data_IF_130880819812
#
_entry.id   IF_130880819812
#
_cell.length_a   1.000
_cell.length_b   1.000
_cell.length_c   1.000
_cell.angle_alpha   90.00
_cell.angle_beta   90.00
_cell.angle_gamma   90.00
#
_symmetry.space_group_name_H-M   'P 1'
#
loop_
_entity.id
_entity.type
_entity.pdbx_description
1 polymer ?
#
# COMPACT_ATOMS: atom_id res chain seq x y z
N UNK A 1 19.60 -0.62 16.94
CA UNK A 1 19.05 -0.14 15.61
C UNK A 1 17.50 -0.06 16.53
N UNK A 2 17.17 1.39 15.59
CA UNK A 2 15.97 1.89 16.54
C UNK A 2 14.98 0.48 15.57
N UNK A 3 13.98 0.11 16.39
CA UNK A 3 13.03 -0.42 16.24
C UNK A 3 11.72 -0.13 14.86
N UNK A 4 11.79 1.47 15.07
CA UNK A 4 10.58 2.13 14.05
C UNK A 4 11.35 1.41 12.17
N UNK A 5 12.93 1.63 12.62
CA UNK A 5 13.61 1.08 11.40
C UNK A 5 13.15 -0.07 10.80
N UNK A 6 13.67 -0.74 11.75
CA UNK A 6 12.82 -2.29 11.18
C UNK A 6 11.75 -2.66 11.03
N UNK A 7 10.87 -2.10 11.53
CA UNK A 7 9.95 -1.72 10.92
C UNK A 7 9.19 -1.39 9.64
N UNK A 8 10.03 -0.35 9.44
CA UNK A 8 10.08 -0.01 7.81
C UNK A 8 10.00 -0.66 6.92
N UNK A 9 11.57 -1.24 7.30
CA UNK A 9 11.74 -2.09 6.41
C UNK A 9 11.17 -3.75 5.99
N UNK A 10 10.35 -4.13 7.28
CA UNK A 10 9.29 -5.09 7.30
C UNK A 10 8.34 -4.65 6.71
N UNK A 11 8.11 -3.58 6.19
CA UNK A 11 6.81 -3.26 5.89
C UNK A 11 7.19 -3.06 4.22
N UNK A 12 8.24 -2.36 3.76
CA UNK A 12 9.36 -2.28 2.48
C UNK A 12 9.07 -3.63 1.94
N UNK A 13 9.65 -4.51 2.78
CA UNK A 13 9.79 -6.17 2.23
C UNK A 13 8.38 -6.82 2.12
N UNK A 14 7.94 -6.15 2.43
CA UNK A 14 5.98 -7.05 2.14
C UNK A 14 5.85 -6.76 0.81
N UNK A 15 6.04 -5.32 0.86
CA UNK A 15 5.48 -4.78 -0.74
C UNK A 15 6.26 -5.39 -2.00
N UNK A 16 7.80 -5.62 -1.52
CA UNK A 16 8.51 -6.48 -2.31
C UNK A 16 8.09 -7.76 -2.73
N UNK A 17 8.02 -8.03 -1.82
CA UNK A 17 7.47 -10.01 -1.94
C UNK A 17 6.70 -9.94 -2.54
N UNK A 18 5.41 -8.88 -2.43
CA UNK A 18 4.12 -8.79 -3.34
C UNK A 18 4.36 -9.14 -4.57
N UNK A 19 5.23 -7.62 -5.22
CA UNK A 19 5.46 -7.53 -6.60
C UNK A 19 6.02 -9.07 -7.10
N UNK A 20 7.47 -9.56 -6.11
CA UNK A 20 7.96 -10.73 -6.92
C UNK A 20 7.09 -12.13 -6.33
N UNK A 21 5.73 -12.11 -6.31
CA UNK A 21 5.49 -12.82 -6.37
C UNK A 21 5.77 -14.14 -5.03
N UNK A 22 6.41 -13.44 -3.81
CA UNK A 22 6.56 -14.12 -3.10
C UNK A 22 5.80 -14.36 -2.16
N UNK A 23 4.63 -15.31 -2.41
CA UNK A 23 3.08 -14.68 -1.52
C UNK A 23 3.74 -15.60 0.44
N UNK A 24 4.96 -16.23 0.80
CA UNK A 24 5.31 -16.75 1.84
C UNK A 24 5.80 -15.51 2.75
N UNK A 25 6.90 -14.83 1.98
CA UNK A 25 7.37 -13.62 2.10
C UNK A 25 6.71 -12.96 2.17
N UNK A 26 5.42 -12.39 1.62
CA UNK A 26 4.74 -10.89 1.41
C UNK A 26 3.98 -11.34 2.59
N UNK A 27 3.39 -12.63 3.51
CA UNK A 27 2.71 -12.92 4.22
C UNK A 27 2.99 -12.94 5.47
N UNK A 28 4.53 -13.17 5.83
CA UNK A 28 5.15 -13.68 7.00
C UNK A 28 5.27 -12.08 8.05
N UNK A 29 4.65 -10.82 7.58
CA UNK A 29 4.38 -9.78 8.19
C UNK A 29 3.16 -9.85 9.40
N UNK A 30 2.39 -11.09 9.03
CA UNK A 30 1.11 -10.78 9.96
C UNK A 30 0.96 -12.47 10.68
N UNK A 31 0.33 -11.80 12.10
CA UNK A 31 0.17 -12.23 12.94
C UNK A 31 -1.05 -13.58 12.21
N UNK A 32 -0.78 -14.70 12.78
CA UNK A 32 -1.79 -15.86 12.11
C UNK A 32 -3.59 -15.28 12.21
N UNK A 33 -3.91 -14.73 13.36
CA UNK A 33 -5.53 -13.92 13.31
C UNK A 33 -5.69 -12.75 12.93
N UNK A 34 -4.51 -12.19 12.29
CA UNK A 34 -4.80 -10.50 11.47
C UNK A 34 -5.80 -10.97 10.98
N UNK A 35 -6.46 -9.39 10.87
CA UNK A 35 -7.75 -9.03 10.11
C UNK A 35 -7.22 -7.90 8.92
N UNK A 36 -7.67 -8.31 7.82
CA UNK A 36 -7.68 -7.31 6.77
C UNK A 36 -9.12 -6.66 6.00
N UNK A 37 -9.02 -5.65 6.01
CA UNK A 37 -10.46 -4.67 5.89
C UNK A 37 -10.21 -4.26 4.04
N UNK A 38 -11.44 -4.47 3.69
CA UNK A 38 -11.28 -3.39 2.53
C UNK A 38 -12.74 -2.59 2.66
N UNK A 39 -12.59 -1.26 3.02
CA UNK A 39 -13.78 -0.75 3.62
C UNK A 39 -14.46 -0.27 2.36
N UNK A 40 -14.12 0.15 1.05
CA UNK A 40 -14.70 0.33 0.11
C UNK A 40 -15.96 -0.73 -0.54
N UNK A 41 -15.33 -1.92 -0.37
CA UNK A 41 -16.26 -3.09 -0.96
C UNK A 41 -17.39 -3.75 0.47
N UNK A 42 -16.76 -3.40 1.69
CA UNK A 42 -17.33 -3.62 3.16
C UNK A 42 -16.76 -5.22 3.47
N UNK A 43 -15.80 -5.77 3.02
CA UNK A 43 -14.75 -6.86 2.77
C UNK A 43 -14.15 -7.14 4.51
N UNK A 44 -14.42 -7.94 5.16
CA UNK A 44 -13.11 -8.37 6.05
C UNK A 44 -12.39 -9.75 5.82
N UNK A 45 -11.20 -9.79 5.69
CA UNK A 45 -10.80 -11.02 5.36
C UNK A 45 -10.15 -11.48 6.97
N UNK A 46 -10.43 -12.51 7.48
CA UNK A 46 -10.10 -12.78 9.36
C UNK A 46 -9.14 -14.11 8.76
N UNK A 47 -8.05 -13.62 9.72
CA UNK A 47 -6.70 -14.74 9.44
C UNK A 47 -5.64 -14.84 8.01
N UNK A 48 -4.73 -14.89 8.38
CA UNK A 48 -3.62 -14.80 7.83
C UNK A 48 -3.69 -15.81 6.59
N UNK A 49 -4.21 -17.03 7.04
CA UNK A 49 -4.81 -18.22 5.73
C UNK A 49 -5.00 -17.42 4.68
N UNK A 50 -6.67 -16.47 5.13
CA UNK A 50 -7.04 -15.48 4.43
C UNK A 50 -7.26 -15.06 3.67
N UNK A 51 -6.35 -14.38 4.56
CA UNK A 51 -5.68 -12.93 3.32
C UNK A 51 -4.60 -13.25 2.39
N UNK A 52 -3.92 -14.34 2.58
CA UNK A 52 -2.94 -14.98 1.77
C UNK A 52 -4.01 -15.31 0.63
N UNK A 53 -4.89 -16.35 0.93
CA UNK A 53 -5.44 -16.83 -0.10
C UNK A 53 -6.23 -15.85 -1.17
N UNK A 54 -6.57 -14.80 -0.35
CA UNK A 54 -7.19 -13.69 -1.21
C UNK A 54 -6.31 -13.16 -2.28
N UNK A 55 -5.52 -12.56 -1.58
CA UNK A 55 -4.10 -12.09 -2.33
C UNK A 55 -3.40 -12.85 -4.01
N UNK A 56 -3.12 -14.21 -3.41
CA UNK A 56 -2.72 -14.84 -4.21
C UNK A 56 -3.68 -15.51 -5.32
N UNK A 57 -5.43 -14.71 -4.98
CA UNK A 57 -6.44 -15.73 -6.46
C UNK A 57 -5.98 -14.17 -7.17
N UNK A 58 -5.28 -13.32 -7.04
CA UNK A 58 -5.56 -12.43 -8.08
C UNK A 58 -4.63 -12.88 -10.02
N UNK A 59 -5.01 -12.57 -10.79
CA UNK A 59 -4.78 -12.89 -11.93
C UNK A 59 -3.64 -11.80 -12.83
N UNK A 60 -3.84 -10.57 -12.12
CA UNK A 60 -2.89 -9.92 -12.85
C UNK A 60 -1.52 -9.82 -12.63
N UNK A 61 -0.42 -9.35 -13.13
CA UNK A 61 0.78 -9.28 -12.93
C UNK A 61 0.63 -7.58 -12.45
N UNK A 62 1.26 -7.97 -11.01
CA UNK A 62 1.43 -6.65 -10.13
C UNK A 62 3.15 -5.97 -10.62
N UNK A 63 2.50 -4.80 -10.39
CA UNK A 63 3.99 -4.13 -10.31
C UNK A 63 3.79 -2.57 -9.08
N UNK A 64 4.46 -2.40 -7.93
CA UNK A 64 4.30 -1.81 -6.90
C UNK A 64 5.52 -0.91 -7.26
N UNK A 65 4.70 0.62 -6.85
CA UNK A 65 5.62 1.88 -6.79
C UNK A 65 5.16 2.44 -5.31
N UNK A 66 6.25 1.80 -4.64
CA UNK A 66 6.06 2.35 -2.98
C UNK A 66 6.45 3.81 -3.20
N UNK A 67 5.07 4.86 -3.04
CA UNK A 67 5.73 6.35 -2.43
C UNK A 67 6.39 6.75 -1.23
N UNK A 68 5.30 6.05 -0.03
CA UNK A 68 5.94 6.52 0.88
C UNK A 68 5.33 5.71 2.18
N UNK A 69 6.56 4.85 3.29
CA UNK A 69 6.02 4.65 4.13
C UNK A 69 6.23 5.59 5.08
N UNK A 70 5.33 5.55 5.82
CA UNK A 70 5.15 6.45 7.29
C UNK A 70 4.55 5.62 8.46
N UNK A 71 5.24 6.12 9.54
CA UNK A 71 5.10 5.42 10.84
C UNK A 71 5.47 5.96 12.43
N UNK A 72 4.96 5.59 13.08
CA UNK A 72 6.13 5.54 14.50
C UNK A 72 5.00 4.16 15.46
N UNK A 73 6.03 3.35 15.92
CA UNK A 73 5.60 2.78 16.98
C UNK A 73 4.71 1.45 16.19
N UNK A 74 3.31 1.28 16.51
CA UNK A 74 2.63 0.01 16.33
C UNK A 74 1.70 0.57 15.16
N UNK A 75 1.88 2.18 14.78
CA UNK A 75 0.84 2.10 13.42
C UNK A 75 1.71 2.79 11.85
N UNK A 76 1.97 2.10 11.02
CA UNK A 76 2.49 2.12 10.03
C UNK A 76 1.80 2.53 8.85
N UNK A 77 1.71 3.40 7.63
CA UNK A 77 1.14 3.46 6.70
C UNK A 77 1.58 3.29 5.38
N UNK A 78 1.89 2.90 4.48
CA UNK A 78 2.15 2.61 3.13
C UNK A 78 1.33 3.35 2.26
N UNK A 79 1.59 4.09 1.09
CA UNK A 79 1.22 4.34 0.00
C UNK A 79 1.60 4.01 -1.17
N UNK A 80 1.41 3.41 -2.15
CA UNK A 80 1.56 2.60 -2.96
C UNK A 80 1.01 3.23 -4.42
N UNK A 81 2.14 2.92 -5.27
CA UNK A 81 0.68 2.70 -6.85
C UNK A 81 1.22 1.07 -6.87
N UNK A 82 -0.04 0.49 -7.38
CA UNK A 82 -0.21 -0.84 -7.86
C UNK A 82 -0.46 -0.81 -8.93
N UNK A 83 0.42 -1.40 -10.37
CA UNK A 83 -0.53 -1.59 -11.59
C UNK A 83 -0.53 -3.10 -11.96
N UNK A 84 -1.74 -2.98 -12.58
CA UNK A 84 -2.21 -4.55 -12.76
C UNK A 84 -2.52 -4.73 -14.13
N UNK A 85 -1.66 -5.32 -14.82
CA UNK A 85 -0.62 -5.20 -16.41
C UNK A 85 -1.32 -4.13 -16.81
N UNK A 86 -0.49 -3.38 -16.18
CA UNK A 86 -0.42 -2.31 -16.79
C UNK A 86 -1.64 -0.59 -16.60
N UNK A 87 -2.42 -1.30 -16.10
CA UNK A 87 -3.56 -0.08 -15.30
C UNK A 87 -3.19 -0.08 -14.06
N UNK A 88 -3.31 1.18 -13.58
CA UNK A 88 -2.61 1.93 -11.65
C UNK A 88 -3.83 1.94 -11.17
N UNK A 89 -3.67 1.46 -9.95
CA UNK A 89 -4.26 1.93 -9.16
C UNK A 89 -3.73 2.46 -7.69
N UNK A 90 -4.17 3.02 -6.94
CA UNK A 90 -3.57 4.28 -6.11
C UNK A 90 -4.28 3.31 -4.60
N UNK A 91 -3.01 3.21 -4.26
CA UNK A 91 -3.77 2.37 -2.48
C UNK A 91 -2.83 2.95 -1.50
N UNK A 92 -3.97 2.90 -0.31
CA UNK A 92 -3.44 3.50 0.77
C UNK A 92 -3.32 2.46 1.86
N UNK A 93 -2.77 1.68 2.49
CA UNK A 93 -2.22 0.50 3.68
C UNK A 93 -1.87 1.11 5.12
N UNK A 94 -3.15 1.03 5.80
CA UNK A 94 -2.83 1.53 7.54
C UNK A 94 -2.49 0.10 8.03
N UNK A 95 -1.51 -0.32 8.46
CA UNK A 95 -1.21 -1.72 9.52
C UNK A 95 -0.83 -1.04 11.11
N UNK A 96 -1.64 -2.29 11.76
CA UNK A 96 -1.63 -1.85 13.32
C UNK A 96 -0.69 -3.49 13.82
N UNK A 97 0.13 -3.05 14.41
CA UNK A 97 1.17 -3.87 15.18
C UNK A 97 0.50 -4.19 16.58
N UNK A 98 1.17 -5.56 16.38
CA UNK A 98 0.93 -6.06 18.35
C UNK A 98 2.19 -6.88 17.87
N UNK A 99 2.83 -6.96 19.06
CA UNK A 99 3.99 -8.07 19.38
C UNK A 99 4.64 -8.01 17.87
N UNK A 100 5.03 -7.12 17.28
CA UNK A 100 6.28 -7.25 16.32
C UNK A 100 5.41 -7.44 15.11
N UNK A 101 3.79 -7.83 14.73
CA UNK A 101 3.32 -8.71 14.17
C UNK A 101 1.95 -7.89 13.25
N UNK A 102 1.47 -7.70 11.70
CA UNK A 102 0.19 -6.79 11.96
C UNK A 102 -0.49 -7.91 12.62
N UNK A 103 -1.43 -6.85 12.96
CA UNK A 103 -3.08 -7.47 14.11
C UNK A 103 -4.27 -7.09 13.07
N UNK A 104 -4.54 -5.49 12.65
CA UNK A 104 -5.01 -5.11 11.93
C UNK A 104 -4.67 -4.57 10.11
N UNK A 105 -4.95 -4.39 9.14
CA UNK A 105 -4.64 -3.84 8.39
C UNK A 105 -5.83 -3.28 7.63
N UNK A 106 -6.01 -2.12 7.25
CA UNK A 106 -6.84 -1.46 6.63
C UNK A 106 -6.48 -1.08 5.17
N UNK A 107 -7.09 -1.70 3.74
CA UNK A 107 -6.55 -0.93 3.08
C UNK A 107 -7.27 -0.27 2.22
N UNK A 108 -6.88 1.20 1.62
CA UNK A 108 -8.18 1.79 0.31
C UNK A 108 -7.61 1.43 -0.89
N UNK A 109 -8.10 1.46 -2.17
CA UNK A 109 -7.87 1.29 -3.59
C UNK A 109 -8.52 2.40 -4.07
N UNK A 110 -7.70 3.07 -5.12
CA UNK A 110 -8.23 3.79 -6.05
C UNK A 110 -8.07 4.21 -7.31
N UNK A 111 -9.00 4.10 -8.44
CA UNK A 111 -8.58 4.13 -9.62
C UNK A 111 -8.59 5.28 -10.55
N UNK A 112 -7.71 6.08 -11.32
CA UNK A 112 -7.19 6.83 -11.17
C UNK A 112 -8.73 7.54 -12.31
N UNK A 113 -8.85 8.42 -12.14
CA UNK A 113 -9.83 9.52 -12.80
C UNK A 113 -9.82 10.95 -13.22
N UNK A 114 -10.63 11.14 -14.46
CA UNK A 114 -10.39 12.15 -15.23
C UNK A 114 -10.48 13.81 -14.54
N UNK A 115 -9.47 14.71 -14.28
CA UNK A 115 -9.54 15.81 -13.70
C UNK A 115 -10.77 16.79 -14.15
N UNK A 116 -11.33 17.45 -13.52
CA UNK A 116 -12.77 18.05 -13.78
C UNK A 116 -12.16 19.29 -13.96
N UNK A 117 -12.74 19.67 -15.52
CA UNK A 117 -12.15 21.02 -16.06
C UNK A 117 -12.37 21.68 -15.46
N UNK A 118 -13.66 22.39 -14.52
CA UNK A 118 -13.90 24.23 -13.77
C UNK A 118 -12.73 23.87 -12.65
N UNK A 119 -11.81 23.04 -12.65
CA UNK A 119 -10.38 23.32 -11.33
C UNK A 119 -9.18 23.56 -12.29
N UNK A 120 -9.28 23.30 -13.59
CA UNK A 120 -7.97 23.65 -14.21
C UNK A 120 -7.56 25.02 -14.18
N UNK A 121 -8.20 25.94 -14.22
CA UNK A 121 -7.01 26.97 -13.64
C UNK A 121 -6.76 27.10 -12.51
N UNK A 122 -6.94 26.32 -11.35
CA UNK A 122 -6.10 26.52 -10.34
C UNK A 122 -5.29 25.65 -9.87
N UNK A 123 -5.28 24.37 -10.61
CA UNK A 123 -4.21 22.96 -10.78
C UNK A 123 -3.11 23.35 -11.68
N UNK A 124 -2.32 22.53 -11.08
CA UNK A 124 -1.11 21.77 -12.26
C UNK A 124 -1.11 20.73 -12.26
N UNK A 125 0.04 20.37 -12.96
CA UNK A 125 0.24 18.48 -12.94
C UNK A 125 0.81 18.24 -11.97
N UNK A 126 0.86 17.54 -11.31
CA UNK A 126 1.87 16.36 -10.45
C UNK A 126 3.14 15.89 -11.37
N UNK A 127 3.97 16.31 -11.50
CA UNK A 127 5.34 15.70 -11.80
C UNK A 127 5.52 14.47 -11.91
N UNK A 128 5.81 13.65 -12.97
CA UNK A 128 5.73 12.03 -13.14
C UNK A 128 6.60 11.26 -12.28
N UNK A 129 7.64 12.05 -11.37
CA UNK A 129 8.71 11.28 -10.38
C UNK A 129 7.69 11.53 -9.15
N UNK A 130 6.60 12.29 -9.02
CA UNK A 130 5.53 12.70 -7.95
C UNK A 130 6.68 14.03 -7.16
N UNK A 131 7.23 14.64 -7.63
CA UNK A 131 8.29 15.68 -7.70
C UNK A 131 7.91 16.84 -6.35
N UNK A 132 9.09 17.47 -5.28
CA UNK A 132 9.26 18.14 -3.76
C UNK A 132 8.01 19.55 -3.99
N UNK A 133 6.81 18.88 -3.82
CA UNK A 133 5.96 20.94 -3.51
C UNK A 133 6.47 21.83 -3.35
N UNK A 134 7.41 21.48 -2.75
CA UNK A 134 8.90 22.93 -2.45
C UNK A 134 8.93 23.64 -3.57
N UNK A 135 9.06 22.63 -4.81
CA UNK A 135 9.64 23.52 -6.09
C UNK A 135 9.03 23.91 -6.51
N UNK A 136 9.10 24.85 -7.61
CA UNK A 136 8.33 25.74 -8.62
C UNK A 136 8.18 24.75 -9.55
N UNK A 137 6.70 24.59 -10.08
CA UNK A 137 6.13 23.73 -11.42
C UNK A 137 7.17 24.27 -12.69
N UNK A 138 7.47 23.36 -13.43
CA UNK A 138 7.92 23.75 -14.65
C UNK A 138 9.74 24.82 -14.50
N UNK A 139 10.16 24.22 -13.21
CA UNK A 139 11.33 25.12 -13.01
C UNK A 139 12.90 23.93 -13.23
#
# INVERSE_FOLDING_TARGET
MDSDVRTRDRVAEHWHASERGDSEAEHAIYAVGAVLDYPQSGERFRGRANIQAQRGGHPATRHFTIRRISGIGDLWVSECIITYDGVPSFSVSIMEFTGGYVTHETQYFGDKFEAASWRAPLAEPIPADGGDPGQPAGG
#
